data_IF_994354522724
#
_entry.id   IF_994354522724
#
_cell.length_a   1.000
_cell.length_b   1.000
_cell.length_c   1.000
_cell.angle_alpha   90.00
_cell.angle_beta   90.00
_cell.angle_gamma   90.00
#
_symmetry.space_group_name_H-M   'P 1'
#
loop_
_entity.id
_entity.type
_entity.pdbx_description
1 polymer ?
#
# COMPACT_ATOMS: atom_id res chain seq x y z
N UNK A 1 10.82 3.20 3.16
CA UNK A 1 10.73 3.76 2.48
C UNK A 1 10.11 3.91 1.29
N UNK A 2 9.94 5.55 0.47
CA UNK A 2 9.01 5.90 -0.66
C UNK A 2 10.07 5.84 -1.28
N UNK A 3 10.35 5.79 -3.34
CA UNK A 3 10.80 5.90 -3.65
C UNK A 3 9.98 7.09 -4.65
N UNK A 4 10.32 8.10 -5.12
CA UNK A 4 9.58 8.59 -6.13
C UNK A 4 10.69 8.69 -7.77
N UNK A 5 9.68 8.36 -8.76
CA UNK A 5 10.34 8.02 -9.58
C UNK A 5 10.28 9.24 -10.82
N UNK A 6 10.68 9.90 -11.42
CA UNK A 6 10.30 11.45 -12.14
C UNK A 6 10.95 11.10 -13.67
N UNK A 7 10.38 10.84 -14.51
CA UNK A 7 10.76 10.79 -16.38
C UNK A 7 10.21 12.05 -16.63
N UNK A 8 10.94 12.81 -16.98
CA UNK A 8 10.95 13.85 -17.93
C UNK A 8 12.39 14.28 -18.63
N UNK A 9 12.21 14.67 -20.11
CA UNK A 9 13.25 15.20 -20.73
C UNK A 9 13.33 16.13 -20.29
N UNK A 10 12.40 17.65 -19.76
CA UNK A 10 13.22 18.67 -20.08
C UNK A 10 13.48 18.63 -18.29
N UNK A 11 14.67 19.51 -17.82
CA UNK A 11 15.53 19.33 -16.99
C UNK A 11 14.50 20.35 -15.59
N UNK A 12 14.02 21.36 -16.52
CA UNK A 12 13.52 22.40 -15.35
C UNK A 12 12.29 21.56 -14.97
N UNK A 13 11.61 21.14 -15.21
CA UNK A 13 9.98 20.46 -15.25
C UNK A 13 10.31 19.41 -14.13
N UNK A 14 11.58 18.51 -14.15
CA UNK A 14 12.47 17.61 -13.34
C UNK A 14 12.47 18.16 -12.22
N UNK A 15 13.52 19.40 -12.51
CA UNK A 15 13.69 20.42 -11.08
C UNK A 15 12.63 20.64 -10.22
N UNK A 16 11.56 21.24 -10.38
CA UNK A 16 10.41 21.96 -10.04
C UNK A 16 9.54 20.89 -9.23
N UNK A 17 9.31 19.27 -10.36
CA UNK A 17 8.77 18.37 -9.75
C UNK A 17 9.66 17.94 -8.26
N UNK A 18 10.45 17.77 -8.65
CA UNK A 18 11.66 17.20 -7.22
C UNK A 18 11.44 18.42 -6.12
N UNK A 19 11.46 20.23 -6.50
CA UNK A 19 11.21 20.55 -5.29
C UNK A 19 9.29 20.84 -4.42
N UNK A 20 8.81 20.22 -5.42
CA UNK A 20 7.30 20.02 -5.22
C UNK A 20 7.42 18.55 -4.36
N UNK A 21 7.99 17.39 -4.80
CA UNK A 21 8.23 16.41 -3.79
C UNK A 21 8.68 16.69 -2.41
N UNK A 22 9.62 17.36 -2.27
CA UNK A 22 10.62 17.99 -1.25
C UNK A 22 10.00 18.73 -0.11
N UNK A 23 8.76 19.61 -0.63
CA UNK A 23 7.89 20.45 -0.04
C UNK A 23 6.57 19.71 0.36
N UNK A 24 6.42 18.62 0.09
CA UNK A 24 4.93 17.65 0.48
C UNK A 24 5.55 16.62 1.39
N UNK A 25 6.77 16.26 1.12
CA UNK A 25 7.41 15.39 2.19
C UNK A 25 8.13 15.96 3.22
N UNK A 26 8.44 17.31 3.53
CA UNK A 26 8.80 18.01 4.66
C UNK A 26 7.92 17.93 5.96
N UNK A 27 6.52 17.65 5.94
CA UNK A 27 5.78 17.36 7.15
C UNK A 27 5.77 15.93 7.75
N UNK A 28 6.56 14.94 6.77
CA UNK A 28 6.25 13.57 7.38
C UNK A 28 7.70 13.06 7.50
N UNK A 29 7.66 12.58 8.39
CA UNK A 29 8.63 11.63 8.81
C UNK A 29 9.25 10.32 8.29
N UNK A 30 9.07 9.86 7.27
CA UNK A 30 9.60 9.34 6.01
C UNK A 30 10.87 9.09 5.60
N UNK A 31 11.45 7.92 5.50
CA UNK A 31 12.16 7.84 4.63
C UNK A 31 11.92 7.87 3.27
N UNK A 32 12.75 8.70 2.85
CA UNK A 32 12.13 8.83 0.91
C UNK A 32 13.47 8.91 0.00
N UNK A 33 13.54 8.71 -1.32
CA UNK A 33 14.23 8.91 -2.14
C UNK A 33 13.66 9.19 -3.55
N UNK A 34 14.31 10.13 -4.20
CA UNK A 34 14.04 11.00 -5.81
C UNK A 34 14.89 10.31 -6.79
N UNK A 35 14.75 9.69 -7.44
CA UNK A 35 15.11 9.06 -8.67
C UNK A 35 14.72 10.21 -10.03
N UNK A 36 15.52 10.50 -10.51
CA UNK A 36 15.25 11.46 -11.72
C UNK A 36 16.29 10.57 -13.25
N UNK A 37 14.90 10.31 -14.41
CA UNK A 37 15.26 10.00 -15.64
C UNK A 37 14.98 11.00 -16.70
N UNK A 38 15.64 11.13 -17.41
CA UNK A 38 15.37 11.73 -18.89
C UNK A 38 14.90 11.27 -20.01
N UNK A 39 14.85 9.49 -19.83
CA UNK A 39 14.55 8.73 -20.76
C UNK A 39 14.68 7.12 -19.76
N UNK A 40 13.66 6.20 -20.87
CA UNK A 40 13.80 4.73 -19.66
C UNK A 40 14.98 4.66 -20.26
N UNK A 41 15.65 3.86 -19.43
CA UNK A 41 16.48 2.78 -19.18
C UNK A 41 16.88 1.72 -18.67
N UNK A 42 17.72 0.80 -18.44
CA UNK A 42 18.33 -0.46 -17.95
C UNK A 42 18.10 0.05 -16.00
N UNK A 43 18.48 0.95 -15.71
CA UNK A 43 18.28 1.36 -14.29
C UNK A 43 16.88 1.77 -14.26
N UNK A 44 15.99 2.09 -14.70
CA UNK A 44 14.68 2.53 -14.30
C UNK A 44 13.97 1.07 -14.51
N UNK A 45 14.05 0.09 -15.72
CA UNK A 45 13.61 -0.84 -15.68
C UNK A 45 13.92 -1.74 -14.27
N UNK A 46 15.34 -1.79 -13.58
CA UNK A 46 15.60 -2.35 -12.34
C UNK A 46 15.23 -2.02 -11.31
N UNK A 47 14.43 -0.94 -11.28
CA UNK A 47 13.45 0.01 -10.05
C UNK A 47 11.98 -0.76 -10.28
N UNK A 48 11.60 -0.80 -11.69
CA UNK A 48 10.43 -1.59 -11.77
C UNK A 48 10.29 -2.58 -10.74
N UNK A 49 11.26 -3.51 -11.47
CA UNK A 49 11.38 -4.99 -10.77
C UNK A 49 11.60 -4.92 -9.55
N UNK A 50 12.12 -4.09 -8.92
CA UNK A 50 12.35 -3.91 -7.14
C UNK A 50 11.10 -3.49 -6.68
N UNK A 51 10.45 -4.70 -6.27
CA UNK A 51 9.14 -4.75 -5.34
C UNK A 51 9.07 -4.91 -3.37
N UNK A 52 10.41 -4.50 -3.46
CA UNK A 52 11.01 -4.12 -1.79
C UNK A 52 10.21 -2.57 -1.47
N UNK A 53 10.00 -1.40 -2.23
CA UNK A 53 9.98 -0.15 -2.01
C UNK A 53 8.47 -0.08 -2.58
N UNK A 54 7.89 1.18 -1.78
CA UNK A 54 6.74 1.56 -2.31
C UNK A 54 7.14 2.83 -2.97
N UNK A 55 6.56 2.88 -4.75
CA UNK A 55 6.85 3.60 -5.38
C UNK A 55 5.87 4.66 -5.81
N UNK A 56 6.30 5.87 -6.67
CA UNK A 56 5.48 6.99 -7.11
C UNK A 56 6.13 7.48 -8.30
N UNK A 57 5.68 7.03 -9.78
CA UNK A 57 5.70 7.25 -10.42
C UNK A 57 4.92 9.10 -11.56
N UNK A 58 6.28 9.68 -11.76
CA UNK A 58 5.99 10.82 -12.23
C UNK A 58 6.36 11.08 -13.69
N UNK A 59 5.19 10.71 -14.49
CA UNK A 59 5.86 10.56 -16.04
C UNK A 59 5.48 11.48 -16.74
N UNK A 60 5.62 11.96 -17.95
CA UNK A 60 5.87 12.53 -19.05
C UNK A 60 5.61 11.42 -19.86
N UNK A 61 4.27 12.06 -21.15
CA UNK A 61 4.21 10.99 -22.04
C UNK A 61 5.26 10.55 -23.31
N UNK A 62 5.83 12.35 -23.48
CA UNK A 62 6.62 12.45 -24.84
C UNK A 62 8.20 12.22 -24.23
N UNK A 63 8.48 10.98 -24.63
CA UNK A 63 9.92 10.73 -23.70
C UNK A 63 11.15 10.33 -25.15
N UNK A 64 12.46 10.68 -25.02
CA UNK A 64 12.81 10.03 -26.21
C UNK A 64 13.06 8.83 -26.15
N UNK A 65 12.53 7.74 -27.32
CA UNK A 65 12.26 6.74 -27.87
C UNK A 65 11.29 6.00 -27.13
N UNK A 66 10.75 6.45 -26.36
CA UNK A 66 9.21 5.74 -25.85
C UNK A 66 8.15 6.41 -25.35
N UNK A 67 6.91 6.09 -25.18
CA UNK A 67 5.94 6.93 -24.57
C UNK A 67 6.28 6.66 -22.72
N UNK A 68 5.74 8.42 -22.27
CA UNK A 68 5.35 7.51 -21.17
C UNK A 68 4.46 6.53 -20.21
N UNK A 69 3.61 6.47 -21.60
CA UNK A 69 2.45 5.04 -21.95
C UNK A 69 2.99 3.96 -21.30
N UNK A 70 3.69 3.95 -22.49
CA UNK A 70 4.54 2.36 -22.25
C UNK A 70 5.13 1.97 -21.09
N UNK A 71 6.06 2.96 -21.07
CA UNK A 71 6.58 3.38 -19.69
C UNK A 71 5.47 2.46 -18.85
N UNK A 72 4.84 3.16 -18.44
CA UNK A 72 3.06 2.85 -17.81
C UNK A 72 2.97 1.45 -17.67
N UNK A 73 2.61 0.72 -18.73
CA UNK A 73 2.15 -0.71 -19.54
C UNK A 73 3.63 -1.37 -18.32
N UNK A 74 4.77 -1.27 -18.68
CA UNK A 74 5.87 -1.76 -18.27
C UNK A 74 5.38 -2.27 -16.67
N UNK A 75 5.13 -1.12 -15.98
CA UNK A 75 5.12 -0.64 -14.51
C UNK A 75 3.97 -1.80 -14.09
N UNK A 76 2.62 -1.65 -15.03
CA UNK A 76 2.02 -2.67 -14.47
C UNK A 76 2.17 -4.05 -14.53
N UNK A 77 2.93 -4.74 -15.52
CA UNK A 77 3.11 -5.92 -16.06
C UNK A 77 4.12 -6.53 -14.60
N UNK A 78 4.65 -5.62 -13.43
CA UNK A 78 5.25 -6.38 -12.50
C UNK A 78 4.91 -5.38 -11.35
N UNK A 79 4.12 -4.44 -11.39
CA UNK A 79 3.93 -3.89 -10.37
C UNK A 79 2.69 -3.18 -9.72
N UNK A 80 1.51 -3.41 -9.29
CA UNK A 80 0.15 -2.98 -9.30
C UNK A 80 0.09 -2.04 -8.31
N UNK A 81 1.15 -2.12 -7.04
CA UNK A 81 1.03 -1.31 -5.88
C UNK A 81 1.76 -0.09 -5.89
N UNK A 82 2.32 0.60 -7.07
CA UNK A 82 2.97 1.64 -7.20
C UNK A 82 1.91 2.62 -7.66
N UNK A 83 1.78 4.13 -7.40
CA UNK A 83 1.09 4.83 -8.03
C UNK A 83 2.32 5.47 -9.05
N UNK A 84 0.82 6.15 -10.06
CA UNK A 84 1.24 6.44 -11.29
C UNK A 84 0.45 7.83 -11.57
N UNK A 85 1.20 8.96 -11.89
CA UNK A 85 1.22 10.22 -11.96
C UNK A 85 1.26 11.20 -13.39
N UNK A 86 0.63 10.86 -14.16
CA UNK A 86 1.68 11.65 -15.76
C UNK A 86 1.21 13.37 -15.41
N UNK A 87 2.61 13.39 -15.82
CA UNK A 87 2.63 15.16 -16.20
C UNK A 87 2.81 15.42 -17.93
N UNK A 88 2.24 16.08 -18.22
CA UNK A 88 2.21 16.06 -19.24
C UNK A 88 1.85 17.78 -20.00
N UNK A 89 2.35 18.09 -21.15
CA UNK A 89 1.94 19.19 -22.19
C UNK A 89 1.23 18.42 -23.15
N UNK A 90 1.05 16.91 -23.48
CA UNK A 90 -0.04 16.24 -24.36
C UNK A 90 -1.72 16.45 -23.59
N UNK A 91 -2.56 17.33 -23.58
CA UNK A 91 -3.77 17.19 -23.04
C UNK A 91 -4.58 16.07 -23.89
N UNK A 92 -4.28 16.07 -25.15
CA UNK A 92 -5.09 14.89 -26.02
C UNK A 92 -4.83 13.60 -26.11
N UNK A 93 -3.97 12.91 -25.19
CA UNK A 93 -3.63 11.71 -24.82
C UNK A 93 -4.61 10.99 -23.52
N UNK A 94 -5.45 12.40 -23.11
CA UNK A 94 -6.26 12.16 -21.71
C UNK A 94 -7.46 10.95 -21.61
N UNK A 95 -7.63 10.53 -23.00
CA UNK A 95 -8.60 9.60 -22.98
C UNK A 95 -8.24 8.37 -23.21
N UNK A 96 -6.78 7.99 -24.42
CA UNK A 96 -6.49 7.30 -24.07
C UNK A 96 -5.23 6.47 -23.20
N UNK A 97 -5.22 7.43 -22.12
CA UNK A 97 -4.60 7.13 -20.40
C UNK A 97 -5.90 6.37 -19.83
N UNK A 98 -6.95 6.88 -19.79
CA UNK A 98 -8.07 5.91 -19.47
C UNK A 98 -8.70 4.32 -20.11
N UNK A 99 -8.58 4.20 -21.04
CA UNK A 99 -9.22 3.58 -22.24
C UNK A 99 -8.01 2.31 -21.66
N UNK A 100 -6.55 2.87 -21.68
CA UNK A 100 -5.54 1.42 -21.30
C UNK A 100 -5.98 0.59 -19.96
N UNK A 101 -6.84 1.48 -19.37
CA UNK A 101 -7.21 0.62 -17.77
C UNK A 101 -5.77 0.27 -16.84
N UNK A 102 -4.66 1.59 -16.85
CA UNK A 102 -3.43 1.88 -16.37
C UNK A 102 -3.23 2.19 -14.57
N UNK A 103 -4.67 2.35 -13.92
CA UNK A 103 -4.78 3.30 -13.28
C UNK A 103 -4.15 3.85 -12.59
N UNK A 104 -4.16 5.09 -13.78
CA UNK A 104 -3.06 6.17 -13.34
C UNK A 104 -3.92 7.16 -11.87
N UNK A 105 -3.57 7.73 -11.11
CA UNK A 105 -3.79 8.42 -10.03
C UNK A 105 -4.35 9.59 -10.05
N UNK A 106 -3.78 10.27 -11.18
CA UNK A 106 -3.97 11.52 -11.85
C UNK A 106 -3.34 11.91 -13.31
N UNK A 107 -3.94 12.57 -13.80
CA UNK A 107 -3.54 13.40 -15.83
C UNK A 107 -3.38 14.91 -15.12
N UNK A 108 -2.41 15.00 -15.17
CA UNK A 108 -1.96 16.53 -15.36
C UNK A 108 -1.23 17.09 -16.54
N UNK A 109 -1.88 18.47 -16.64
CA UNK A 109 -1.34 19.11 -17.82
C UNK A 109 -0.65 19.98 -16.92
N UNK A 110 0.64 20.46 -18.03
CA UNK A 110 2.03 21.43 -18.05
C UNK A 110 1.58 22.72 -18.19
N UNK A 111 0.04 22.86 -18.65
CA UNK A 111 0.21 24.41 -19.50
C UNK A 111 -0.66 25.01 -18.30
N UNK A 112 -1.41 24.31 -17.22
CA UNK A 112 -1.77 25.41 -16.40
C UNK A 112 -0.46 25.05 -15.08
N UNK A 113 -1.02 25.90 -13.88
CA UNK A 113 -0.56 26.49 -12.74
C UNK A 113 -0.28 24.48 -12.21
N UNK A 114 0.52 23.87 -12.75
CA UNK A 114 0.33 22.51 -12.22
C UNK A 114 0.68 22.00 -11.00
N UNK A 115 1.22 22.88 -10.59
CA UNK A 115 1.99 22.86 -8.94
C UNK A 115 1.39 22.70 -8.06
N UNK A 116 0.26 23.11 -8.33
CA UNK A 116 -0.84 22.95 -6.75
C UNK A 116 -1.44 21.21 -7.10
N UNK A 117 -2.00 21.00 -8.49
CA UNK A 117 -2.77 19.74 -8.86
C UNK A 117 -1.86 19.20 -8.66
N UNK A 118 -0.40 18.73 -8.59
CA UNK A 118 0.21 17.96 -8.36
C UNK A 118 0.92 17.99 -6.70
N UNK A 119 1.02 18.82 -6.28
CA UNK A 119 0.93 19.03 -4.40
C UNK A 119 -0.60 17.68 -3.61
N UNK A 120 -1.48 18.14 -4.60
CA UNK A 120 -2.01 17.47 -4.00
C UNK A 120 -2.63 16.04 -4.80
N UNK A 121 -2.38 15.78 -5.67
CA UNK A 121 -2.15 14.16 -6.52
C UNK A 121 -1.22 13.74 -6.01
N UNK A 122 0.18 14.21 -5.18
CA UNK A 122 1.35 13.35 -4.14
C UNK A 122 0.41 13.32 -2.64
N UNK A 123 -0.07 13.94 -2.26
CA UNK A 123 -0.86 13.72 -0.95
C UNK A 123 -1.66 12.86 -0.85
N UNK A 124 -2.82 12.97 -1.81
CA UNK A 124 -3.23 11.44 -2.15
C UNK A 124 -3.15 10.57 -2.42
N UNK A 125 -1.76 10.13 -3.23
CA UNK A 125 -0.94 9.14 -3.21
C UNK A 125 -0.25 8.89 -1.74
N UNK A 126 0.01 9.40 -1.49
CA UNK A 126 0.79 9.03 0.22
C UNK A 126 -0.47 8.87 0.95
N UNK A 127 -1.48 9.48 1.20
CA UNK A 127 -2.66 9.29 1.44
C UNK A 127 -2.89 7.38 1.27
N UNK A 128 -3.04 7.21 -0.23
CA UNK A 128 -3.51 5.78 -0.91
C UNK A 128 -2.39 4.97 -0.08
N UNK A 129 -1.07 5.36 -0.02
CA UNK A 129 0.34 4.66 0.41
C UNK A 129 -0.02 4.09 2.01
N UNK A 130 -0.31 5.14 2.54
CA UNK A 130 -0.37 4.86 4.34
C UNK A 130 -1.97 4.40 4.91
N UNK A 131 -3.12 4.70 4.00
CA UNK A 131 -3.99 3.68 4.51
C UNK A 131 -3.72 2.49 4.72
N UNK A 132 -3.21 1.99 3.48
CA UNK A 132 -3.09 0.36 3.13
C UNK A 132 -2.08 -0.42 4.10
N UNK A 133 -1.48 0.40 4.99
CA UNK A 133 0.07 -0.43 6.03
C UNK A 133 0.12 -0.27 7.23
N UNK A 134 -0.48 0.62 8.27
CA UNK A 134 -0.52 1.11 9.73
C UNK A 134 -1.81 1.10 10.31
N UNK A 135 -2.33 0.32 11.32
CA UNK A 135 -3.00 -0.08 12.62
C UNK A 135 -2.59 1.11 13.59
N UNK A 136 -3.55 2.11 13.48
CA UNK A 136 -2.98 3.39 14.65
C UNK A 136 -3.86 3.36 16.03
N UNK A 137 -3.47 3.05 17.09
CA UNK A 137 -4.28 3.28 18.47
C UNK A 137 -3.73 3.77 19.45
N UNK A 138 -4.27 4.18 20.54
CA UNK A 138 -4.23 5.05 21.88
C UNK A 138 -3.91 3.65 22.54
N UNK A 139 -3.07 3.90 23.54
CA UNK A 139 -2.74 3.23 24.68
C UNK A 139 -2.26 3.96 25.46
N UNK A 140 -2.65 3.83 27.27
CA UNK A 140 -1.65 4.45 28.50
C UNK A 140 -1.36 5.42 28.16
N UNK A 141 -1.46 7.22 27.22
CA UNK A 141 -1.10 7.80 26.68
C UNK A 141 0.56 8.40 25.92
N UNK A 142 -0.05 6.73 25.40
CA UNK A 142 0.88 6.54 24.13
C UNK A 142 0.09 6.16 22.77
N UNK A 143 0.80 6.67 21.35
CA UNK A 143 0.28 6.51 20.41
C UNK A 143 0.80 5.61 19.79
N UNK A 144 0.49 4.41 19.13
CA UNK A 144 0.75 3.19 18.60
C UNK A 144 0.93 3.20 17.07
N UNK A 145 1.47 2.43 16.11
CA UNK A 145 1.58 2.21 15.04
C UNK A 145 2.36 0.90 14.38
N UNK A 146 1.39 0.17 14.26
CA UNK A 146 1.81 -1.24 13.99
C UNK A 146 1.33 -1.58 12.37
N UNK A 147 2.27 -1.56 11.82
CA UNK A 147 2.32 -2.18 10.23
C UNK A 147 1.14 -3.49 10.03
N UNK A 148 0.40 -3.90 9.20
CA UNK A 148 -0.84 -4.61 8.88
C UNK A 148 -0.22 -5.43 8.69
N UNK A 149 1.01 -6.00 8.37
CA UNK A 149 1.84 -6.59 8.46
C UNK A 149 2.55 -7.69 9.15
N UNK A 150 3.06 -7.11 9.83
CA UNK A 150 3.24 -7.11 11.58
C UNK A 150 2.27 -8.16 11.99
N UNK A 151 0.78 -7.72 12.10
CA UNK A 151 -0.20 -8.21 12.99
C UNK A 151 -0.47 -9.90 12.40
N UNK A 152 -0.34 -10.98 13.18
CA UNK A 152 -1.07 -12.42 12.88
C UNK A 152 -2.40 -12.10 13.02
N UNK A 153 -3.35 -12.08 14.08
CA UNK A 153 -4.55 -11.67 14.40
C UNK A 153 -4.81 -10.88 16.21
N UNK A 154 -5.89 -10.43 16.08
CA UNK A 154 -6.37 -9.76 17.04
C UNK A 154 -7.73 -10.43 17.71
N UNK A 155 -7.71 -10.45 19.26
CA UNK A 155 -8.30 -11.68 19.91
C UNK A 155 -9.28 -10.96 21.19
N UNK A 156 -10.03 -10.96 21.12
CA UNK A 156 -11.10 -10.33 22.41
C UNK A 156 -10.92 -11.91 23.50
N UNK A 157 -10.36 -10.91 24.81
CA UNK A 157 -10.05 -12.27 25.92
C UNK A 157 -11.51 -12.23 26.50
N UNK A 158 -11.70 -12.86 27.72
CA UNK A 158 -12.87 -13.07 28.48
C UNK A 158 -13.15 -12.35 28.96
N UNK A 159 -12.31 -11.03 29.73
CA UNK A 159 -12.09 -9.96 30.63
C UNK A 159 -12.20 -8.90 29.72
N UNK A 160 -13.22 -8.74 27.91
CA UNK A 160 -13.50 -8.42 27.10
C UNK A 160 -12.27 -6.85 26.76
N UNK A 161 -11.01 -7.74 26.58
CA UNK A 161 -9.90 -6.60 26.35
C UNK A 161 -9.90 -7.25 25.11
N UNK A 162 -9.48 -6.60 24.16
CA UNK A 162 -8.88 -6.55 22.74
C UNK A 162 -7.60 -6.77 22.23
N UNK A 163 -6.22 -8.17 22.19
CA UNK A 163 -5.22 -7.61 22.08
C UNK A 163 -4.67 -8.01 20.82
N UNK A 164 -3.73 -7.19 20.29
CA UNK A 164 -3.21 -7.49 19.18
C UNK A 164 -1.92 -8.59 19.10
N UNK A 165 -1.68 -9.66 18.46
CA UNK A 165 -0.65 -10.61 18.31
C UNK A 165 0.05 -9.66 16.94
N UNK A 166 1.03 -9.99 17.28
CA UNK A 166 2.38 -10.09 15.82
C UNK A 166 3.17 -10.96 16.21
N UNK A 167 4.31 -10.39 14.81
CA UNK A 167 4.90 -11.75 14.38
C UNK A 167 6.12 -12.05 15.17
N UNK A 168 6.62 -10.91 15.57
CA UNK A 168 7.85 -10.73 16.73
C UNK A 168 7.41 -11.55 18.24
N UNK A 169 5.88 -11.80 18.52
CA UNK A 169 5.88 -12.06 19.55
C UNK A 169 5.05 -11.40 20.55
N UNK A 170 4.93 -9.65 19.92
CA UNK A 170 4.64 -8.65 20.97
C UNK A 170 2.99 -8.64 21.01
N UNK A 171 2.31 -8.65 22.29
CA UNK A 171 1.05 -8.03 22.40
C UNK A 171 0.77 -6.73 22.89
N UNK A 172 -0.39 -5.94 22.29
CA UNK A 172 -0.56 -4.69 22.62
C UNK A 172 -2.05 -5.02 22.88
N UNK A 173 -2.46 -4.40 24.30
CA UNK A 173 -3.59 -4.36 25.07
C UNK A 173 -4.59 -3.08 24.32
N UNK A 174 -5.38 -3.12 23.92
CA UNK A 174 -6.25 -2.03 23.08
C UNK A 174 -7.86 -1.15 23.76
N UNK A 175 -8.32 -0.88 24.16
CA UNK A 175 -9.90 -0.02 24.53
C UNK A 175 -10.45 -0.24 23.09
N UNK A 176 -10.61 -0.70 21.93
CA UNK A 176 -11.33 -0.60 20.67
C UNK A 176 -12.03 -1.85 21.00
N UNK A 177 -13.24 -1.61 20.32
CA UNK A 177 -14.64 -3.00 19.86
C UNK A 177 -13.56 -3.79 18.80
N UNK A 178 -13.85 -4.83 19.08
CA UNK A 178 -13.53 -5.86 17.63
C UNK A 178 -14.41 -5.14 16.20
N UNK A 179 -15.27 -4.94 16.68
CA UNK A 179 -16.75 -4.62 15.35
C UNK A 179 -16.07 -3.29 15.09
N UNK A 180 -15.61 -2.16 15.73
CA UNK A 180 -15.04 -1.34 15.07
C UNK A 180 -13.86 -1.76 14.40
N UNK A 181 -13.24 -2.15 14.89
CA UNK A 181 -11.61 -2.79 14.26
C UNK A 181 -11.80 -3.61 12.89
N UNK A 182 -12.63 -3.90 12.70
CA UNK A 182 -12.89 -4.51 11.57
C UNK A 182 -13.32 -3.58 10.15
N UNK A 183 -14.12 -2.70 10.60
CA UNK A 183 -14.36 -1.50 9.92
C UNK A 183 -12.84 -0.49 9.38
N UNK A 184 -12.19 -0.76 9.88
CA UNK A 184 -10.71 0.09 10.18
C UNK A 184 -9.79 -1.05 9.17
N UNK A 185 -9.68 -1.97 9.60
CA UNK A 185 -9.28 -3.56 9.04
C UNK A 185 -9.17 -3.40 7.28
N UNK A 186 -8.18 -4.46 6.81
CA UNK A 186 -7.68 -4.05 5.38
C UNK A 186 -8.49 -5.64 5.59
N UNK A 187 -9.27 -6.05 3.90
CA UNK A 187 -9.71 -7.25 3.66
C UNK A 187 -9.39 -8.61 3.61
N UNK A 188 -7.80 -8.57 3.79
CA UNK A 188 -7.28 -9.58 4.09
C UNK A 188 -7.10 -10.17 5.89
N UNK A 189 -8.42 -9.19 6.77
CA UNK A 189 -8.50 -9.50 7.87
C UNK A 189 -9.66 -10.05 8.08
N UNK A 190 -9.91 -10.93 8.41
CA UNK A 190 -10.76 -12.24 8.44
C UNK A 190 -11.29 -12.62 9.89
N UNK A 191 -12.78 -12.73 9.84
CA UNK A 191 -12.94 -13.36 11.34
C UNK A 191 -13.14 -15.15 11.31
N UNK A 192 -12.62 -15.58 12.48
CA UNK A 192 -12.33 -16.98 12.44
C UNK A 192 -13.39 -17.36 14.15
N UNK A 193 -13.31 -16.37 14.81
CA UNK A 193 -14.39 -16.63 15.90
C UNK A 193 -15.23 -15.11 16.13
N UNK A 194 -16.01 -15.43 16.90
CA UNK A 194 -16.99 -13.79 17.22
C UNK A 194 -15.91 -13.10 17.81
N UNK A 195 -14.93 -13.70 18.30
CA UNK A 195 -13.81 -12.55 19.28
C UNK A 195 -12.75 -13.35 18.76
N UNK A 196 -12.59 -13.15 17.61
CA UNK A 196 -10.88 -13.30 16.95
C UNK A 196 -10.90 -12.90 14.98
N UNK A 197 -10.28 -12.19 14.50
CA UNK A 197 -9.94 -11.55 13.54
C UNK A 197 -8.34 -11.93 13.01
N UNK A 198 -8.27 -12.67 11.99
CA UNK A 198 -7.01 -13.43 11.34
C UNK A 198 -6.60 -12.41 10.42
N UNK A 199 -5.47 -12.20 10.00
CA UNK A 199 -4.56 -12.14 8.74
C UNK A 199 -4.51 -12.81 8.26
N UNK A 200 -5.45 -13.41 6.96
CA UNK A 200 -4.86 -14.47 6.25
C UNK A 200 -3.62 -14.44 5.43
N UNK A 201 -3.12 -13.34 5.05
CA UNK A 201 -1.80 -13.08 4.08
C UNK A 201 -0.82 -13.30 5.28
N UNK A 202 -0.99 -14.23 6.32
CA UNK A 202 0.09 -14.31 7.40
C UNK A 202 -0.60 -16.25 7.20
N UNK A 203 -1.36 -16.78 7.54
CA UNK A 203 -1.45 -17.83 7.41
C UNK A 203 -0.70 -18.74 6.35
N UNK A 204 -0.10 -19.95 6.81
CA UNK A 204 0.37 -20.93 6.72
C UNK A 204 -0.68 -22.32 6.50
N UNK A 205 -1.46 -22.76 7.38
CA UNK A 205 -2.07 -24.04 7.65
C UNK A 205 -3.83 -23.07 8.49
N UNK A 206 -4.55 -24.28 7.66
CA UNK A 206 -5.78 -24.26 8.62
C UNK A 206 -6.20 -25.42 9.02
N UNK A 207 -6.61 -25.94 9.94
CA UNK A 207 -6.57 -27.26 10.24
C UNK A 207 -8.13 -27.17 10.82
N UNK A 208 -8.49 -27.87 10.21
CA UNK A 208 -10.70 -27.91 10.59
C UNK A 208 -10.94 -28.54 11.80
N UNK A 209 -10.26 -29.92 11.45
CA UNK A 209 -10.67 -31.04 12.66
C UNK A 209 -9.82 -30.44 14.16
N UNK A 210 -8.69 -29.75 14.72
CA UNK A 210 -8.07 -29.30 15.48
C UNK A 210 -8.46 -27.80 15.97
N UNK A 211 -9.51 -27.17 14.82
CA UNK A 211 -9.44 -26.06 15.20
C UNK A 211 -8.66 -24.40 15.67
N UNK A 212 -7.27 -25.15 15.09
CA UNK A 212 -6.08 -24.26 14.88
C UNK A 212 -5.67 -23.36 13.50
N UNK A 213 -5.17 -22.79 13.79
CA UNK A 213 -4.03 -22.06 12.66
C UNK A 213 -2.72 -21.72 12.75
N UNK A 214 -2.33 -22.30 11.77
CA UNK A 214 -0.57 -22.21 11.89
C UNK A 214 -0.56 -20.72 11.01
N UNK A 215 0.45 -20.09 11.52
CA UNK A 215 1.59 -18.92 10.55
C UNK A 215 2.41 -18.86 9.86
N UNK A 216 2.79 -18.00 9.02
CA UNK A 216 3.83 -18.42 8.02
C UNK A 216 5.81 -18.53 9.08
N UNK A 217 5.04 -17.62 10.37
CA UNK A 217 6.37 -17.89 11.36
C UNK A 217 6.16 -18.66 12.31
N UNK A 218 5.93 -19.62 11.77
CA UNK A 218 5.39 -21.55 12.76
C UNK A 218 4.36 -21.06 14.15
N UNK A 219 3.81 -19.99 14.22
CA UNK A 219 3.19 -19.79 15.76
C UNK A 219 2.04 -20.50 15.16
N UNK A 220 1.76 -21.72 16.09
CA UNK A 220 0.15 -22.44 15.61
C UNK A 220 -0.57 -22.15 16.96
N UNK A 221 -1.84 -21.74 16.69
CA UNK A 221 -3.01 -21.39 17.74
C UNK A 221 -4.37 -21.78 17.10
N UNK A 222 -4.73 -21.92 18.52
CA UNK A 222 -6.68 -22.86 18.49
C UNK A 222 -7.17 -21.31 18.54
N UNK A 223 -7.85 -20.82 17.51
CA UNK A 223 -8.22 -19.31 17.29
C UNK A 223 -9.83 -19.75 16.70
N UNK A 224 -10.10 -20.83 15.73
CA UNK A 224 -11.51 -20.82 14.95
C UNK A 224 -12.53 -21.67 15.76
N UNK A 225 -13.95 -21.08 15.76
CA UNK A 225 -15.04 -21.68 16.17
C UNK A 225 -15.49 -22.50 15.44
N UNK A 226 -16.28 -23.71 16.00
CA UNK A 226 -16.97 -24.83 15.39
C UNK A 226 -17.95 -24.28 14.49
N UNK A 227 -18.55 -23.00 14.26
CA UNK A 227 -19.38 -22.59 13.38
C UNK A 227 -19.07 -21.81 12.67
N UNK A 228 -17.60 -20.86 12.34
CA UNK A 228 -17.16 -20.42 11.37
C UNK A 228 -15.78 -21.17 10.79
N UNK A 229 -15.34 -21.97 11.42
CA UNK A 229 -14.10 -22.79 11.14
C UNK A 229 -14.18 -22.92 9.35
N UNK A 230 -15.13 -23.55 8.88
CA UNK A 230 -15.68 -24.33 7.58
C UNK A 230 -15.80 -22.55 6.31
N UNK A 231 -16.27 -22.20 6.51
CA UNK A 231 -16.47 -20.40 6.13
C UNK A 231 -14.75 -19.84 5.94
N UNK A 232 -14.16 -19.78 6.96
CA UNK A 232 -13.07 -19.34 7.09
C UNK A 232 -11.68 -20.02 6.13
N UNK A 233 -11.64 -21.24 6.62
CA UNK A 233 -11.15 -22.45 5.55
C UNK A 233 -11.31 -21.91 4.28
N UNK A 234 -12.50 -21.52 3.52
CA UNK A 234 -12.62 -21.76 2.47
C UNK A 234 -12.40 -20.64 1.57
N UNK A 235 -12.76 -19.29 3.00
CA UNK A 235 -11.86 -17.87 2.42
C UNK A 235 -10.54 -18.19 2.33
N UNK A 236 -9.80 -18.79 3.28
CA UNK A 236 -8.18 -18.70 3.14
C UNK A 236 -7.67 -19.22 1.91
N UNK A 237 -8.83 -20.54 1.39
CA UNK A 237 -8.17 -21.09 0.08
C UNK A 237 -8.04 -20.70 -1.09
N UNK A 238 -9.25 -19.52 -0.88
CA UNK A 238 -9.38 -18.21 -2.40
C UNK A 238 -9.01 -17.17 -2.57
N UNK A 239 -8.32 -16.97 -1.05
CA UNK A 239 -7.54 -15.70 -0.85
C UNK A 239 -5.99 -16.14 -1.49
N UNK A 240 -5.61 -15.18 -2.91
CA UNK A 240 -4.52 -15.15 -3.52
C UNK A 240 -3.89 -14.16 -3.20
#
# INVERSE_FOLDING_TARGET
>A
MIRFVICDDNVEVVEKTRLIVNKVMMPYDYDYKITRFKSYNSTFESIIKNNDEQKIYILDIELPGTTGLDIAVKIREHDWNSIIIILTSHYECQDLVFESRLMVLDYISKFSKYEKTLEKSLKTALNILNQKKVLNFKYCHSTYRIPYDEILYIKVSPEKRTTIFTIDGNEYVINTQLKELLTKLQPNFQRCHKNCIVNVEKVREVNIKNETITFKNGVTEKLMSFRMKRGFAEYVRKYK
#
